data_IF_706398727041
#
_entry.id   IF_706398727041
#
_cell.length_a   1.000
_cell.length_b   1.000
_cell.length_c   1.000
_cell.angle_alpha   90.00
_cell.angle_beta   90.00
_cell.angle_gamma   90.00
#
_symmetry.space_group_name_H-M   'P 1'
#
loop_
_entity.id
_entity.type
_entity.pdbx_description
1 polymer ?
#
# COMPACT_ATOMS: atom_id res chain seq x y z
N UNK A 1 2.27 16.97 5.58
CA UNK A 1 2.81 17.10 4.06
C UNK A 1 2.55 15.37 3.54
N UNK A 2 2.11 15.05 2.56
CA UNK A 2 2.16 13.64 2.00
C UNK A 2 3.53 13.03 1.36
N UNK A 3 3.94 12.57 2.39
CA UNK A 3 5.57 11.66 2.21
C UNK A 3 5.16 10.14 2.61
N UNK A 4 5.43 9.32 1.41
CA UNK A 4 5.98 8.14 1.48
C UNK A 4 7.07 7.66 1.37
N UNK A 5 7.64 6.89 2.21
CA UNK A 5 9.15 6.75 2.85
C UNK A 5 9.13 5.27 2.48
N UNK A 6 10.45 4.19 1.92
CA UNK A 6 10.15 3.49 1.82
C UNK A 6 11.65 2.77 1.12
N UNK A 7 12.42 2.25 2.46
CA UNK A 7 14.21 2.18 2.67
C UNK A 7 13.99 0.44 3.12
N UNK A 8 14.85 -0.13 1.67
CA UNK A 8 15.25 -1.40 2.03
C UNK A 8 16.60 -1.74 1.15
N UNK A 9 17.40 -2.56 1.06
CA UNK A 9 18.35 -3.02 1.03
C UNK A 9 18.94 -2.49 -0.16
N UNK A 10 18.16 -3.09 -1.33
CA UNK A 10 18.55 -2.26 -2.41
C UNK A 10 18.52 -0.46 -2.77
N UNK A 11 18.31 -0.12 -1.84
CA UNK A 11 18.19 1.79 -1.41
C UNK A 11 16.36 2.10 -1.46
N UNK A 12 16.27 3.19 -1.63
CA UNK A 12 15.23 4.22 -0.98
C UNK A 12 14.26 4.61 -2.08
N UNK A 13 13.13 4.39 -1.86
CA UNK A 13 11.88 5.30 -2.61
C UNK A 13 11.57 6.33 -1.58
N UNK A 14 11.37 7.55 -2.35
CA UNK A 14 10.60 8.80 -1.51
C UNK A 14 9.61 9.32 -2.62
N UNK A 15 8.43 9.21 -2.37
CA UNK A 15 7.35 10.20 -3.09
C UNK A 15 6.83 11.40 -2.09
N UNK A 16 7.30 12.32 -2.85
CA UNK A 16 6.50 13.81 -2.09
C UNK A 16 6.43 14.67 -3.49
N UNK A 17 5.49 15.29 -3.11
CA UNK A 17 5.20 16.84 -4.16
C UNK A 17 4.80 16.25 -4.83
N UNK A 18 4.47 14.85 -5.59
CA UNK A 18 3.63 14.41 -6.95
C UNK A 18 5.64 13.64 -7.45
N UNK A 19 6.05 13.53 -6.74
CA UNK A 19 7.46 13.15 -7.43
C UNK A 19 7.97 11.78 -6.82
N UNK A 20 8.35 10.64 -7.25
CA UNK A 20 9.02 9.37 -6.82
C UNK A 20 10.25 9.39 -7.47
N UNK A 21 10.86 9.60 -6.08
CA UNK A 21 12.44 9.74 -6.51
C UNK A 21 13.04 8.29 -5.54
N UNK A 22 13.33 7.47 -6.81
CA UNK A 22 14.30 5.94 -5.91
C UNK A 22 15.52 6.23 -6.07
N UNK A 23 16.73 6.25 -5.05
CA UNK A 23 17.67 6.45 -4.93
C UNK A 23 18.57 5.08 -5.39
N UNK A 24 18.61 3.56 -5.66
CA UNK A 24 19.17 3.04 -6.17
C UNK A 24 20.54 2.85 -5.74
N UNK A 25 20.39 1.70 -4.87
CA UNK A 25 22.39 1.54 -4.49
C UNK A 25 23.08 0.34 -5.50
N UNK A 26 23.73 1.07 -5.66
CA UNK A 26 24.96 0.15 -7.10
C UNK A 26 25.08 -1.32 -6.43
N UNK A 27 25.06 -1.74 -5.31
CA UNK A 27 25.34 -3.10 -4.88
C UNK A 27 24.26 -3.01 -3.16
N UNK A 28 23.97 -4.28 -2.97
CA UNK A 28 23.14 -4.57 -1.58
C UNK A 28 23.65 -4.07 -0.85
N UNK A 29 23.06 -3.30 0.52
CA UNK A 29 23.72 -3.23 1.59
C UNK A 29 24.28 -4.00 2.40
N UNK A 30 23.63 -5.42 2.74
CA UNK A 30 24.00 -6.50 3.31
C UNK A 30 26.08 -6.86 2.67
N UNK A 31 25.66 -6.87 1.29
CA UNK A 31 27.38 -7.04 0.42
C UNK A 31 28.49 -5.99 0.66
N UNK A 32 27.53 -4.55 0.32
CA UNK A 32 28.61 -3.97 0.51
C UNK A 32 29.35 -3.48 2.41
N UNK A 33 28.55 -3.70 2.98
CA UNK A 33 28.86 -4.16 4.38
C UNK A 33 29.70 -5.29 4.74
N UNK A 34 29.71 -6.04 4.23
CA UNK A 34 30.15 -7.45 3.94
C UNK A 34 32.01 -7.05 3.68
N UNK A 35 32.35 -5.87 2.76
CA UNK A 35 33.70 -5.82 2.29
C UNK A 35 34.35 -4.11 2.43
N UNK A 36 33.28 -3.27 3.16
CA UNK A 36 33.41 -1.90 3.39
C UNK A 36 34.34 -1.97 4.72
N UNK A 37 35.63 -1.74 4.28
CA UNK A 37 36.61 -1.37 5.39
C UNK A 37 36.59 0.21 5.41
N UNK A 38 35.91 0.93 5.03
CA UNK A 38 35.63 2.26 5.74
C UNK A 38 34.98 2.49 6.84
N UNK A 39 35.41 3.20 7.65
CA UNK A 39 34.45 4.12 8.78
C UNK A 39 33.14 4.75 8.09
N UNK A 40 31.78 4.53 8.33
CA UNK A 40 30.60 5.09 7.82
C UNK A 40 30.12 5.13 6.52
N UNK A 41 31.28 4.21 5.45
CA UNK A 41 31.14 3.90 3.85
C UNK A 41 29.86 3.51 3.71
N UNK A 42 29.19 4.37 2.40
CA UNK A 42 27.81 4.40 1.86
C UNK A 42 28.18 3.67 0.68
N UNK A 43 27.09 2.80 -0.13
CA UNK A 43 27.26 2.09 -0.98
C UNK A 43 27.44 3.44 -2.36
N UNK A 44 27.68 3.55 -3.74
CA UNK A 44 27.44 4.40 -4.64
C UNK A 44 25.78 4.12 -4.84
N UNK A 45 25.13 5.70 -5.16
CA UNK A 45 23.81 5.75 -5.40
C UNK A 45 23.49 6.68 -6.34
N UNK A 46 22.63 6.09 -7.19
CA UNK A 46 22.48 6.39 -8.70
C UNK A 46 20.86 6.74 -7.96
N UNK A 47 20.14 8.34 -8.57
CA UNK A 47 19.00 8.86 -8.43
C UNK A 47 17.74 8.89 -9.76
N UNK A 48 17.28 8.06 -9.73
CA UNK A 48 16.46 8.04 -10.62
C UNK A 48 15.01 9.00 -10.06
N UNK A 49 14.68 9.92 -10.77
CA UNK A 49 13.38 11.10 -10.79
C UNK A 49 12.33 11.14 -11.63
N UNK A 50 11.24 10.36 -11.23
CA UNK A 50 10.08 9.92 -11.67
C UNK A 50 9.22 11.14 -11.80
N UNK A 51 8.42 11.67 -12.73
CA UNK A 51 7.40 12.82 -12.64
C UNK A 51 6.58 12.26 -13.65
N UNK A 52 5.24 12.57 -13.51
CA UNK A 52 4.36 12.63 -14.73
C UNK A 52 2.88 11.47 -14.79
N UNK A 53 2.22 11.82 -15.18
CA UNK A 53 0.68 10.91 -15.14
C UNK A 53 1.30 9.99 -16.05
N UNK A 54 1.60 8.34 -16.00
CA UNK A 54 1.55 7.30 -16.55
C UNK A 54 1.04 6.40 -16.09
N UNK A 55 0.88 5.38 -16.91
CA UNK A 55 -0.22 4.05 -16.78
C UNK A 55 -0.22 3.65 -15.34
N UNK A 56 1.78 3.50 -15.15
CA UNK A 56 1.59 2.85 -13.42
C UNK A 56 1.83 4.04 -12.51
N UNK A 57 2.25 5.23 -12.47
CA UNK A 57 3.08 5.88 -11.84
C UNK A 57 1.86 6.85 -11.83
N UNK A 58 0.85 7.56 -11.16
CA UNK A 58 -0.18 8.53 -10.73
C UNK A 58 0.05 9.51 -9.47
N UNK A 59 0.93 10.25 -10.09
CA UNK A 59 1.24 11.24 -8.26
C UNK A 59 1.15 12.52 -8.69
N UNK A 60 -0.33 12.89 -8.29
CA UNK A 60 -1.23 14.17 -8.40
C UNK A 60 -0.28 14.83 -7.56
N UNK A 61 -0.10 16.26 -7.58
CA UNK A 61 0.12 17.17 -6.15
C UNK A 61 -1.51 17.86 -5.35
N UNK A 62 -2.49 17.40 -6.00
CA UNK A 62 -3.53 17.49 -5.04
C UNK A 62 -4.34 15.96 -5.91
N UNK A 63 -4.12 14.93 -5.77
CA UNK A 63 -5.31 14.03 -5.78
C UNK A 63 -6.46 14.15 -5.86
N UNK A 64 -7.58 14.22 -6.73
CA UNK A 64 -8.88 14.51 -6.11
C UNK A 64 -9.76 13.39 -4.59
N UNK A 65 -9.39 13.67 -3.46
CA UNK A 65 -9.96 12.69 -2.54
C UNK A 65 -11.60 13.10 -3.05
N UNK A 66 -12.20 12.79 -1.47
CA UNK A 66 -13.83 13.04 -1.44
C UNK A 66 -14.58 13.98 -2.71
N UNK A 67 -13.91 14.89 -3.24
CA UNK A 67 -14.79 16.24 -4.05
C UNK A 67 -14.53 15.05 -5.75
N UNK A 68 -13.51 14.31 -5.94
CA UNK A 68 -13.42 13.88 -7.29
C UNK A 68 -14.23 12.77 -7.22
N UNK A 69 -14.30 11.49 -6.25
CA UNK A 69 -15.10 10.41 -6.15
C UNK A 69 -16.16 10.86 -6.31
N UNK A 70 -16.78 12.03 -5.71
CA UNK A 70 -18.01 12.18 -5.01
C UNK A 70 -18.58 12.57 -6.66
N UNK A 71 -17.59 13.43 -7.47
CA UNK A 71 -17.90 13.97 -8.98
C UNK A 71 -18.08 13.05 -9.86
N UNK A 72 -17.34 11.98 -9.49
CA UNK A 72 -17.51 10.79 -10.75
C UNK A 72 -18.07 10.34 -10.58
N UNK A 73 -19.03 9.98 -9.63
CA UNK A 73 -19.94 9.37 -8.77
C UNK A 73 -21.49 9.87 -9.63
N UNK A 74 -21.49 11.63 -9.57
CA UNK A 74 -22.68 12.09 -10.37
C UNK A 74 -22.09 12.00 -11.79
N UNK A 75 -20.97 12.01 -12.45
CA UNK A 75 -21.15 12.75 -13.18
C UNK A 75 -21.11 11.03 -14.20
N UNK A 76 -21.22 9.76 -13.79
CA UNK A 76 -21.52 8.65 -13.88
C UNK A 76 -22.80 8.04 -14.36
N UNK A 77 -23.71 8.61 -13.01
CA UNK A 77 -25.35 8.35 -13.24
C UNK A 77 -25.53 9.81 -14.02
N UNK A 78 -24.99 11.13 -14.47
CA UNK A 78 -25.70 12.01 -15.45
C UNK A 78 -25.10 11.17 -17.01
N UNK A 79 -24.61 10.04 -17.18
CA UNK A 79 -23.88 9.68 -18.47
C UNK A 79 -22.68 10.38 -19.26
N UNK A 80 -22.35 11.20 -18.60
CA UNK A 80 -21.50 12.20 -18.68
C UNK A 80 -19.98 11.51 -18.44
N UNK A 81 -19.80 10.21 -17.82
CA UNK A 81 -18.59 9.63 -18.10
C UNK A 81 -18.74 8.11 -18.07
N UNK A 82 -18.25 7.00 -19.02
CA UNK A 82 -18.19 5.77 -18.71
C UNK A 82 -17.27 5.34 -18.36
N UNK A 83 -16.24 5.53 -17.50
CA UNK A 83 -15.48 5.38 -16.54
C UNK A 83 -15.63 5.70 -14.66
N UNK A 84 -16.21 4.49 -14.22
CA UNK A 84 -16.79 4.46 -12.82
C UNK A 84 -15.38 4.34 -11.86
N UNK A 85 -14.75 5.18 -10.98
CA UNK A 85 -13.98 5.12 -10.23
C UNK A 85 -14.06 4.51 -8.45
N UNK A 86 -13.54 3.39 -8.47
CA UNK A 86 -13.41 2.90 -7.30
C UNK A 86 -14.94 1.56 -7.65
N UNK A 87 -15.08 0.52 -8.50
CA UNK A 87 -16.23 0.20 -8.51
C UNK A 87 -16.68 -0.92 -7.22
N UNK A 88 -17.78 -0.97 -6.84
CA UNK A 88 -17.82 -2.03 -5.66
C UNK A 88 -17.86 -3.01 -5.84
N UNK A 89 -17.12 -4.04 -6.87
CA UNK A 89 -16.22 -5.26 -7.12
C UNK A 89 -15.34 -5.09 -6.63
N UNK A 90 -14.72 -4.15 -6.93
CA UNK A 90 -12.98 -3.49 -5.86
C UNK A 90 -12.99 -3.87 -4.35
N UNK A 91 -13.89 -2.96 -4.30
CA UNK A 91 -14.16 -2.87 -2.82
C UNK A 91 -13.73 -4.41 -1.80
N UNK A 92 -15.18 -5.42 -2.31
CA UNK A 92 -15.07 -6.93 -2.03
C UNK A 92 -13.65 -7.66 -1.64
N UNK A 93 -12.24 -7.15 -2.66
CA UNK A 93 -11.13 -7.41 -2.76
C UNK A 93 -10.69 -7.12 -1.62
N UNK A 94 -10.74 -5.65 -1.38
CA UNK A 94 -10.03 -4.73 -0.01
C UNK A 94 -10.64 -5.08 1.08
N UNK A 95 -11.86 -5.92 1.23
CA UNK A 95 -12.54 -6.56 2.31
C UNK A 95 -12.48 -7.85 2.41
N UNK A 96 -11.99 -8.29 1.32
CA UNK A 96 -11.19 -9.86 1.61
C UNK A 96 -9.69 -10.31 1.86
N UNK A 97 -8.99 -8.69 2.06
CA UNK A 97 -7.22 -8.65 2.34
C UNK A 97 -7.60 -8.05 3.97
N UNK A 98 -8.27 -7.62 4.53
CA UNK A 98 -8.76 -6.67 5.45
C UNK A 98 -9.14 -8.22 6.25
N UNK A 99 -9.90 -8.79 5.49
CA UNK A 99 -10.12 -10.32 6.43
C UNK A 99 -8.93 -11.03 6.85
N UNK A 100 -7.78 -11.46 5.74
CA UNK A 100 -6.89 -12.07 5.90
C UNK A 100 -6.30 -11.61 6.70
N UNK A 101 -5.51 -10.28 7.24
CA UNK A 101 -5.04 -9.62 7.20
C UNK A 101 -5.04 -9.98 9.24
N UNK A 102 -6.63 -9.47 9.72
CA UNK A 102 -6.90 -10.08 11.00
C UNK A 102 -7.05 -11.52 11.12
N UNK A 103 -7.15 -12.25 10.41
CA UNK A 103 -7.10 -13.92 10.75
C UNK A 103 -6.01 -14.56 11.06
N UNK A 104 -4.93 -13.89 10.04
CA UNK A 104 -3.23 -14.09 10.38
C UNK A 104 -3.15 -13.50 11.66
N UNK A 105 -3.30 -12.02 11.90
CA UNK A 105 -2.95 -11.75 13.34
C UNK A 105 -3.72 -12.54 14.61
N UNK A 106 -4.97 -13.12 14.39
CA UNK A 106 -5.84 -13.51 15.09
C UNK A 106 -5.19 -14.94 15.78
N UNK A 107 -5.00 -15.74 14.66
CA UNK A 107 -4.19 -16.90 14.96
C UNK A 107 -2.74 -17.33 14.73
N UNK A 108 -1.96 -16.48 14.23
CA UNK A 108 -0.82 -16.64 14.58
C UNK A 108 -0.09 -17.18 13.45
N UNK A 109 -0.61 -17.40 12.60
CA UNK A 109 -0.03 -18.13 10.87
C UNK A 109 -0.25 -17.26 9.88
N UNK A 110 0.58 -17.55 8.84
CA UNK A 110 0.15 -17.51 7.18
C UNK A 110 -1.24 -17.51 6.75
N UNK A 111 -2.14 -16.30 6.00
CA UNK A 111 -2.89 -16.67 5.75
C UNK A 111 -2.96 -16.08 4.31
N UNK A 112 -3.05 -17.44 2.83
CA UNK A 112 -3.16 -17.08 1.57
C UNK A 112 -4.39 -16.69 0.90
N UNK A 113 -4.39 -15.77 0.33
CA UNK A 113 -5.92 -15.83 -0.69
C UNK A 113 -6.32 -16.82 -1.96
N UNK A 114 -7.42 -17.15 -1.75
CA UNK A 114 -8.91 -17.08 -1.02
C UNK A 114 -8.55 -18.31 0.07
N UNK A 115 -8.53 -17.68 1.30
CA UNK A 115 -8.82 -18.42 2.47
C UNK A 115 -10.50 -18.86 2.65
N UNK A 116 -10.58 -19.45 3.77
CA UNK A 116 -12.02 -19.85 4.26
C UNK A 116 -12.79 -18.71 4.93
N UNK A 117 -13.84 -18.54 4.66
CA UNK A 117 -14.15 -17.23 4.90
C UNK A 117 -15.00 -17.72 6.22
N UNK A 118 -15.62 -18.71 6.54
CA UNK A 118 -16.17 -18.98 7.77
C UNK A 118 -15.31 -19.33 8.76
N UNK A 119 -14.20 -19.53 8.78
CA UNK A 119 -13.33 -19.47 10.03
C UNK A 119 -12.94 -18.17 10.32
N UNK A 120 -13.12 -16.82 9.38
CA UNK A 120 -12.81 -15.48 10.21
C UNK A 120 -14.12 -14.92 10.28
N UNK A 121 -15.21 -15.71 10.13
CA UNK A 121 -16.36 -15.26 11.44
C UNK A 121 -16.74 -16.10 12.56
N UNK A 122 -16.20 -17.20 12.18
CA UNK A 122 -15.88 -17.90 13.66
C UNK A 122 -14.95 -16.92 14.64
N UNK A 123 -13.72 -16.62 14.10
CA UNK A 123 -12.83 -16.52 14.99
C UNK A 123 -13.41 -14.48 15.25
N UNK A 124 -13.80 -14.05 14.67
CA UNK A 124 -14.37 -12.37 14.70
C UNK A 124 -15.82 -13.03 15.45
N UNK A 125 -16.42 -13.59 15.83
CA UNK A 125 -18.18 -13.51 16.91
C UNK A 125 -16.71 -14.75 18.02
N UNK A 126 -15.91 -15.02 18.13
CA UNK A 126 -15.18 -15.23 19.29
C UNK A 126 -15.23 -13.89 20.31
N UNK A 127 -14.15 -12.98 19.57
CA UNK A 127 -13.25 -12.02 19.83
C UNK A 127 -14.56 -10.73 20.21
N UNK A 128 -15.94 -10.49 19.44
CA UNK A 128 -17.64 -10.31 19.79
C UNK A 128 -17.36 -10.56 21.42
N UNK A 129 -17.54 -11.50 21.79
CA UNK A 129 -17.87 -11.98 22.70
C UNK A 129 -16.90 -12.07 23.85
N UNK A 130 -15.60 -12.12 23.24
CA UNK A 130 -14.47 -11.66 24.38
C UNK A 130 -14.90 -10.33 25.30
N UNK A 131 -14.83 -9.04 23.90
CA UNK A 131 -15.02 -7.75 24.30
C UNK A 131 -16.13 -7.88 25.14
N UNK A 132 -16.97 -8.09 24.52
CA UNK A 132 -18.78 -7.79 25.46
C UNK A 132 -18.23 -8.21 27.12
N UNK A 133 -17.74 -9.65 27.75
CA UNK A 133 -17.08 -10.30 28.64
C UNK A 133 -15.97 -9.37 29.64
N UNK A 134 -15.56 -8.35 28.93
CA UNK A 134 -14.68 -7.40 29.65
C UNK A 134 -14.62 -6.17 29.69
N UNK A 135 -16.76 -5.69 29.67
CA UNK A 135 -17.43 -5.03 30.37
C UNK A 135 -18.11 -5.25 31.40
#
# INVERSE_FOLDING_TARGET
>A
TNRLEITGEGGKIVIEGGKLVFTQNAEMEPDFSAHNTVFMGAPKTTKHVYRGWDRYLQFSKYPPQHPGIIKNYTDYLLGRTKVFTAPGREGIIGLTFSNAIHLAAWTGREVSIPFDQDEFLKELELRKQEEANRK
#
